data_IF_138817319195
#
_entry.id   IF_138817319195
#
_cell.length_a   1.000
_cell.length_b   1.000
_cell.length_c   1.000
_cell.angle_alpha   90.00
_cell.angle_beta   90.00
_cell.angle_gamma   90.00
#
_symmetry.space_group_name_H-M   'P 1'
#
loop_
_entity.id
_entity.type
_entity.pdbx_description
1 polymer ?
#
# COMPACT_ATOMS: atom_id res chain seq x y z
N UNK A 1 66.59 -30.40 41.24
CA UNK A 1 65.38 -29.62 40.61
C UNK A 1 64.59 -30.80 40.66
N UNK A 2 63.69 -31.33 40.73
CA UNK A 2 62.28 -29.67 41.33
C UNK A 2 61.50 -30.64 40.36
N UNK A 3 59.96 -31.15 40.77
CA UNK A 3 59.04 -31.31 41.39
C UNK A 3 57.90 -30.80 40.42
N UNK A 4 57.14 -31.86 40.44
CA UNK A 4 55.63 -31.76 40.09
C UNK A 4 55.25 -32.37 41.37
N UNK A 5 54.52 -32.37 42.25
CA UNK A 5 52.81 -32.63 41.32
C UNK A 5 51.41 -31.60 41.38
N UNK A 6 50.36 -31.32 41.03
CA UNK A 6 49.39 -32.21 40.67
C UNK A 6 48.73 -32.53 42.45
N UNK A 7 47.81 -32.02 42.79
CA UNK A 7 46.58 -31.73 43.58
C UNK A 7 45.68 -31.13 43.21
N UNK A 8 44.26 -31.44 43.67
CA UNK A 8 43.87 -32.61 43.78
C UNK A 8 42.07 -32.03 43.88
N UNK A 9 41.39 -32.90 43.59
CA UNK A 9 39.37 -32.47 43.52
C UNK A 9 38.67 -32.75 44.83
N UNK A 10 37.79 -33.69 45.03
CA UNK A 10 37.32 -33.85 45.98
C UNK A 10 35.75 -33.43 46.51
N UNK A 11 34.30 -34.04 46.13
CA UNK A 11 33.62 -34.94 46.26
C UNK A 11 32.73 -33.71 47.80
N UNK A 12 31.59 -33.97 47.81
CA UNK A 12 30.42 -35.50 47.74
C UNK A 12 28.90 -34.69 47.82
N UNK A 13 28.27 -35.40 47.11
CA UNK A 13 26.67 -36.31 47.54
C UNK A 13 25.92 -37.08 46.89
N UNK A 14 25.80 -38.35 46.10
CA UNK A 14 25.27 -39.65 47.35
C UNK A 14 23.88 -39.17 47.56
N UNK A 15 22.49 -39.67 47.43
CA UNK A 15 22.61 -41.03 46.97
C UNK A 15 21.08 -40.79 46.47
N UNK A 16 19.67 -41.77 45.97
CA UNK A 16 20.13 -43.38 45.88
C UNK A 16 19.04 -43.52 44.31
N UNK A 17 19.31 -45.26 43.87
CA UNK A 17 17.76 -45.58 43.33
C UNK A 17 17.80 -46.75 43.34
N UNK A 18 16.91 -47.47 43.51
CA UNK A 18 16.39 -48.98 42.62
C UNK A 18 14.79 -48.76 41.78
N UNK A 19 15.17 -49.53 40.99
CA UNK A 19 13.86 -50.66 40.47
C UNK A 19 12.34 -49.83 40.21
N UNK A 20 11.85 -50.83 38.65
CA UNK A 20 10.35 -50.39 38.19
C UNK A 20 10.28 -50.48 36.92
N UNK A 21 10.15 -51.57 35.77
CA UNK A 21 10.28 -51.85 34.94
C UNK A 21 8.94 -52.03 34.55
N UNK A 22 8.26 -51.61 33.73
CA UNK A 22 7.15 -51.99 32.12
C UNK A 22 6.15 -51.11 31.45
N UNK A 23 6.14 -51.57 30.53
CA UNK A 23 4.70 -51.49 29.17
C UNK A 23 3.96 -50.07 28.99
N UNK A 24 4.90 -50.07 27.60
CA UNK A 24 3.42 -49.32 26.56
C UNK A 24 2.48 -48.78 26.50
N UNK A 25 2.06 -47.90 25.68
CA UNK A 25 1.01 -47.63 25.03
C UNK A 25 1.09 -46.84 23.69
N UNK A 26 0.35 -46.84 23.21
CA UNK A 26 -0.16 -46.17 22.08
C UNK A 26 -0.16 -44.85 21.78
N UNK A 27 -0.09 -43.96 21.11
CA UNK A 27 -0.41 -44.11 19.27
C UNK A 27 -1.51 -43.88 19.21
N UNK A 28 -2.65 -42.34 18.99
CA UNK A 28 -3.63 -42.12 18.77
C UNK A 28 -3.86 -40.61 18.28
N UNK A 29 -4.43 -40.40 16.85
CA UNK A 29 -4.56 -39.27 16.36
C UNK A 29 -5.96 -38.31 17.17
N UNK A 30 -5.17 -36.71 16.88
CA UNK A 30 -6.03 -35.79 16.65
C UNK A 30 -6.75 -35.44 15.36
N UNK A 31 -8.12 -35.33 15.62
CA UNK A 31 -8.91 -35.59 14.98
C UNK A 31 -8.97 -34.67 13.73
N UNK A 32 -9.48 -34.81 12.67
CA UNK A 32 -9.99 -33.91 11.51
C UNK A 32 -11.15 -32.76 11.81
N UNK A 33 -10.98 -31.97 11.12
CA UNK A 33 -12.42 -31.15 10.78
C UNK A 33 -12.70 -31.11 9.81
N UNK A 34 -14.19 -31.18 9.16
CA UNK A 34 -14.57 -31.39 7.68
C UNK A 34 -14.60 -30.10 7.11
N UNK A 35 -13.80 -30.29 6.12
CA UNK A 35 -14.17 -28.86 4.97
C UNK A 35 -15.84 -29.23 4.17
N UNK A 36 -16.21 -27.86 4.95
CA UNK A 36 -17.74 -27.33 4.42
C UNK A 36 -17.96 -28.06 2.46
N UNK A 37 -19.18 -27.83 2.45
CA UNK A 37 -18.94 -28.65 1.57
C UNK A 37 -19.48 -27.28 0.31
N UNK A 38 -18.88 -27.77 -1.11
CA UNK A 38 -18.58 -27.12 -2.93
C UNK A 38 -20.55 -26.85 -2.91
N UNK A 39 -20.99 -25.40 -2.99
CA UNK A 39 -22.12 -25.29 -3.70
C UNK A 39 -22.18 -25.18 -4.92
N UNK A 40 -22.51 -26.38 -5.26
CA UNK A 40 -22.97 -27.42 -6.43
C UNK A 40 -23.94 -26.35 -7.21
N UNK A 41 -23.51 -25.27 -8.37
CA UNK A 41 -25.16 -24.56 -9.34
C UNK A 41 -25.47 -25.68 -10.40
N UNK A 42 -26.34 -26.41 -10.16
CA UNK A 42 -26.94 -27.04 -11.17
C UNK A 42 -27.36 -26.59 -12.36
N UNK A 43 -26.86 -26.43 -13.24
CA UNK A 43 -27.24 -26.31 -14.54
C UNK A 43 -28.40 -27.32 -15.16
N UNK A 44 -30.04 -27.12 -14.75
CA UNK A 44 -30.31 -27.64 -16.18
C UNK A 44 -31.65 -26.77 -15.87
N UNK A 45 -32.30 -25.79 -17.06
CA UNK A 45 -33.40 -25.41 -17.54
C UNK A 45 -33.56 -25.33 -19.12
N UNK A 46 -34.05 -25.80 -19.62
CA UNK A 46 -34.55 -26.07 -21.35
C UNK A 46 -34.78 -24.53 -21.64
N UNK A 47 -34.46 -24.22 -23.32
CA UNK A 47 -34.96 -23.26 -23.97
C UNK A 47 -36.50 -22.74 -24.15
N UNK A 48 -36.83 -20.95 -24.29
CA UNK A 48 -37.94 -20.93 -25.07
C UNK A 48 -37.32 -20.10 -26.30
N UNK A 49 -38.26 -20.78 -27.32
CA UNK A 49 -38.11 -20.09 -29.20
C UNK A 49 -38.91 -18.36 -29.41
N UNK A 50 -38.30 -17.92 -30.36
CA UNK A 50 -38.42 -16.85 -31.26
C UNK A 50 -39.95 -16.47 -30.77
N UNK A 51 -40.53 -15.41 -30.21
CA UNK A 51 -41.38 -14.27 -31.11
C UNK A 51 -40.31 -13.14 -31.66
N UNK A 52 -40.75 -12.05 -32.84
CA UNK A 52 -40.74 -11.54 -33.46
C UNK A 52 -40.80 -10.27 -32.15
N UNK A 53 -40.37 -8.30 -33.31
CA UNK A 53 -39.37 -8.18 -33.79
C UNK A 53 -40.18 -6.29 -33.81
N UNK A 54 -39.19 -5.63 -33.78
CA UNK A 54 -39.13 -3.94 -33.97
C UNK A 54 -37.88 -3.58 -33.75
N UNK A 55 -37.36 -2.48 -34.31
CA UNK A 55 -37.34 -2.27 -36.04
C UNK A 55 -36.04 -0.92 -35.36
N UNK A 56 -35.17 -0.54 -36.83
CA UNK A 56 -34.76 0.32 -37.03
C UNK A 56 -33.34 1.23 -35.98
N UNK A 57 -31.99 0.72 -35.91
CA UNK A 57 -31.37 2.12 -35.65
C UNK A 57 -30.35 1.76 -37.24
N UNK A 58 -29.69 2.82 -38.01
CA UNK A 58 -29.21 2.84 -39.01
C UNK A 58 -28.13 2.53 -39.35
N UNK A 59 -27.23 1.79 -40.10
CA UNK A 59 -25.89 1.93 -40.62
C UNK A 59 -24.91 2.63 -40.61
N UNK A 60 -23.83 2.98 -39.64
CA UNK A 60 -23.11 4.21 -39.46
C UNK A 60 -21.53 3.44 -40.50
N UNK A 61 -21.12 4.58 -40.76
CA UNK A 61 -20.26 3.74 -42.02
C UNK A 61 -19.05 3.32 -41.00
N UNK A 62 -17.81 2.57 -41.71
CA UNK A 62 -16.28 2.60 -41.12
C UNK A 62 -15.45 3.57 -41.26
N UNK A 63 -15.87 4.81 -40.25
CA UNK A 63 -14.69 6.04 -40.74
C UNK A 63 -12.89 5.48 -40.23
N UNK A 64 -11.97 5.76 -40.96
CA UNK A 64 -10.68 5.78 -40.87
C UNK A 64 -10.12 6.11 -39.90
N UNK A 65 -9.29 5.45 -38.83
CA UNK A 65 -8.79 6.51 -37.83
C UNK A 65 -7.86 7.60 -38.18
N UNK A 66 -8.26 9.13 -38.04
CA UNK A 66 -7.88 9.65 -38.54
C UNK A 66 -6.56 10.24 -37.96
N UNK A 67 -5.62 10.45 -38.88
CA UNK A 67 -4.02 10.67 -38.66
C UNK A 67 -4.06 12.27 -38.38
N UNK A 68 -3.96 12.05 -36.52
CA UNK A 68 -3.31 13.86 -35.89
C UNK A 68 -2.16 13.67 -35.69
N UNK A 69 -1.65 14.52 -36.89
CA UNK A 69 -1.05 15.89 -37.41
C UNK A 69 0.37 15.50 -36.21
N UNK A 70 1.29 15.91 -36.65
CA UNK A 70 2.55 16.60 -35.34
C UNK A 70 1.87 17.98 -35.03
N UNK A 71 1.59 18.65 -36.01
CA UNK A 71 1.36 20.37 -36.02
C UNK A 71 0.01 20.26 -34.72
N UNK A 72 -1.34 19.41 -34.68
CA UNK A 72 -1.83 19.20 -33.58
C UNK A 72 -1.11 18.94 -32.20
N UNK A 73 -0.03 18.20 -32.05
CA UNK A 73 0.44 18.10 -30.82
C UNK A 73 1.15 19.53 -30.49
N UNK A 74 1.70 20.16 -31.58
CA UNK A 74 2.36 21.12 -31.10
C UNK A 74 1.58 22.28 -30.58
N UNK A 75 0.24 22.74 -31.25
CA UNK A 75 -0.81 23.70 -30.64
C UNK A 75 -1.16 23.30 -29.43
N UNK A 76 -1.50 21.98 -29.13
CA UNK A 76 -2.06 21.42 -28.01
C UNK A 76 -0.69 21.54 -26.41
N UNK A 77 0.68 21.55 -26.96
CA UNK A 77 1.97 21.97 -26.10
C UNK A 77 1.45 23.73 -26.07
N UNK A 78 1.19 24.55 -27.41
CA UNK A 78 1.21 26.09 -27.05
C UNK A 78 -0.06 26.52 -25.64
N UNK A 79 -1.17 25.74 -26.29
CA UNK A 79 -2.41 26.18 -25.43
C UNK A 79 -2.28 25.44 -24.06
N UNK A 80 -1.45 24.68 -23.85
CA UNK A 80 -1.57 24.20 -22.52
C UNK A 80 -1.61 25.58 -21.36
N UNK A 81 -2.43 25.30 -20.13
CA UNK A 81 -2.68 26.51 -19.66
C UNK A 81 -1.03 26.52 -18.68
N UNK A 82 -0.14 27.70 -18.71
CA UNK A 82 0.93 27.87 -17.62
C UNK A 82 0.58 27.51 -16.39
N UNK A 83 0.92 26.65 -15.84
CA UNK A 83 0.51 26.33 -13.97
C UNK A 83 0.28 27.63 -13.36
N UNK A 84 -0.19 28.46 -13.91
CA UNK A 84 -0.87 29.16 -12.53
C UNK A 84 -1.38 28.69 -10.97
N UNK A 85 -0.22 29.21 -10.29
CA UNK A 85 -0.55 29.73 -9.20
C UNK A 85 -1.72 30.06 -8.49
N UNK A 86 -3.15 28.77 -8.62
CA UNK A 86 -4.01 29.77 -7.81
C UNK A 86 -3.57 30.14 -6.42
N UNK A 87 -4.56 31.14 -5.83
CA UNK A 87 -4.64 31.79 -4.90
C UNK A 87 -4.43 31.16 -3.59
N UNK A 88 -3.39 29.87 -3.39
CA UNK A 88 -3.53 29.29 -2.50
C UNK A 88 -2.24 29.50 -1.54
N UNK A 89 -2.50 30.49 -0.82
CA UNK A 89 -1.76 30.84 0.63
C UNK A 89 -1.99 29.36 1.35
N UNK A 90 -1.23 29.15 2.44
CA UNK A 90 -2.10 28.43 3.27
C UNK A 90 -3.03 28.77 3.81
N UNK A 91 -4.03 27.76 3.75
CA UNK A 91 -5.26 27.60 4.56
C UNK A 91 -4.96 27.70 6.00
N UNK A 92 -4.94 29.15 6.85
CA UNK A 92 -4.67 29.35 8.48
C UNK A 92 -6.77 28.94 9.06
N UNK A 93 -6.86 28.87 10.07
CA UNK A 93 -8.39 29.21 10.74
C UNK A 93 -8.49 30.76 10.91
N UNK A 94 -9.19 31.38 10.75
CA UNK A 94 -9.27 32.67 11.01
C UNK A 94 -9.21 32.78 12.97
N UNK A 95 -8.65 33.74 13.61
CA UNK A 95 -8.40 33.97 14.94
C UNK A 95 -9.40 33.74 15.82
N UNK A 96 -10.63 33.87 15.44
CA UNK A 96 -11.95 33.32 16.29
C UNK A 96 -12.38 31.92 15.89
N UNK A 97 -12.30 31.23 14.99
CA UNK A 97 -11.64 29.80 14.90
C UNK A 97 -10.65 29.49 15.35
N UNK A 98 -9.51 29.65 14.97
CA UNK A 98 -8.40 29.09 16.06
C UNK A 98 -9.13 28.94 17.71
N UNK A 99 -9.18 30.39 17.98
CA UNK A 99 -9.77 30.35 19.72
C UNK A 99 -11.07 29.31 19.97
N UNK A 100 -12.50 29.21 19.02
CA UNK A 100 -13.43 28.07 19.62
C UNK A 100 -12.62 26.88 19.08
N UNK A 101 -11.64 26.39 18.28
CA UNK A 101 -11.24 24.96 18.58
C UNK A 101 -10.44 24.89 19.55
N UNK A 102 -9.52 25.68 20.15
CA UNK A 102 -9.02 25.62 21.23
C UNK A 102 -10.12 25.87 22.72
N UNK A 103 -10.69 26.42 22.55
CA UNK A 103 -11.99 25.99 23.69
C UNK A 103 -12.42 24.44 23.34
N UNK A 104 -13.36 24.15 22.19
CA UNK A 104 -13.49 22.72 21.98
C UNK A 104 -12.93 21.77 22.22
N UNK A 105 -11.64 21.85 21.86
CA UNK A 105 -10.73 20.69 22.17
C UNK A 105 -10.54 21.02 24.15
N UNK A 106 -10.77 22.15 24.60
CA UNK A 106 -10.93 21.95 26.20
C UNK A 106 -11.86 21.20 26.87
N UNK A 107 -13.43 21.73 26.34
CA UNK A 107 -14.54 21.41 26.33
C UNK A 107 -15.01 19.83 25.94
N UNK A 108 -13.90 18.93 24.81
CA UNK A 108 -13.84 17.82 24.54
C UNK A 108 -13.10 16.99 25.90
N UNK A 109 -12.03 17.57 26.31
CA UNK A 109 -11.31 16.94 26.98
C UNK A 109 -11.94 16.62 28.53
N UNK A 110 -12.53 17.58 29.26
CA UNK A 110 -13.47 17.79 30.33
C UNK A 110 -15.10 17.09 30.08
N UNK A 111 -14.89 16.86 28.88
CA UNK A 111 -16.63 16.00 28.58
C UNK A 111 -16.24 14.25 28.62
N UNK A 112 -14.96 14.15 28.16
CA UNK A 112 -14.44 12.96 28.41
C UNK A 112 -13.49 12.43 29.50
N UNK A 113 -13.43 13.12 30.46
CA UNK A 113 -12.46 13.02 31.66
C UNK A 113 -11.04 12.85 31.73
N UNK A 114 -10.57 13.39 30.29
CA UNK A 114 -9.12 13.17 29.82
C UNK A 114 -8.68 14.54 30.47
N UNK A 115 -7.57 13.86 30.94
CA UNK A 115 -5.42 14.58 31.22
C UNK A 115 -4.94 14.58 29.54
N UNK A 116 -4.66 15.72 29.70
CA UNK A 116 -3.30 15.94 28.67
C UNK A 116 -2.02 15.41 29.19
N UNK A 117 -1.14 14.73 28.04
CA UNK A 117 0.17 14.19 28.47
C UNK A 117 0.65 14.50 29.24
N UNK A 118 1.85 15.42 30.23
CA UNK A 118 2.59 15.96 30.55
C UNK A 118 3.91 15.65 29.61
N UNK A 119 4.10 14.43 28.97
CA UNK A 119 5.02 14.82 27.97
C UNK A 119 5.28 14.85 26.56
N UNK A 120 5.30 16.11 25.73
CA UNK A 120 5.39 16.16 24.68
C UNK A 120 5.63 15.00 24.01
N UNK A 121 5.22 14.40 22.37
CA UNK A 121 5.35 13.27 21.69
C UNK A 121 5.40 14.15 20.40
N UNK A 122 6.15 13.52 19.13
CA UNK A 122 5.55 13.13 17.91
C UNK A 122 4.20 12.81 17.53
N UNK A 123 3.32 13.25 16.68
CA UNK A 123 1.81 12.56 16.31
C UNK A 123 2.06 11.10 15.81
N UNK A 124 3.04 11.11 15.17
CA UNK A 124 3.29 9.48 14.91
C UNK A 124 4.21 8.76 15.85
N UNK A 125 4.38 9.20 16.99
CA UNK A 125 5.16 8.39 18.41
C UNK A 125 6.23 8.11 18.09
N UNK A 126 7.18 7.26 18.67
CA UNK A 126 8.54 6.84 18.75
C UNK A 126 8.90 6.15 17.80
N UNK A 127 8.06 5.83 16.27
CA UNK A 127 8.46 5.13 15.09
C UNK A 127 9.57 6.32 14.38
N UNK A 128 10.56 5.22 14.15
CA UNK A 128 12.02 6.21 13.07
C UNK A 128 10.87 6.12 11.74
N UNK A 129 10.82 7.24 11.09
CA UNK A 129 10.28 7.11 9.71
C UNK A 129 11.23 8.09 9.10
N UNK A 130 11.54 7.83 8.09
CA UNK A 130 12.37 8.55 6.76
C UNK A 130 12.15 10.07 6.51
N UNK A 131 13.06 10.87 6.69
CA UNK A 131 13.09 11.98 6.48
C UNK A 131 11.76 12.92 5.38
N UNK A 132 11.75 12.32 4.32
CA UNK A 132 10.53 12.63 3.33
C UNK A 132 9.30 12.08 4.31
N UNK A 133 9.56 10.99 4.33
CA UNK A 133 7.84 10.66 4.83
C UNK A 133 7.72 11.19 6.18
N UNK A 134 8.46 11.57 7.21
CA UNK A 134 8.20 12.73 8.15
C UNK A 134 7.10 14.15 7.64
N UNK A 135 7.99 14.46 6.48
CA UNK A 135 7.59 15.94 6.26
C UNK A 135 6.33 16.00 5.49
N UNK A 136 6.02 14.39 5.02
CA UNK A 136 4.74 14.41 4.61
C UNK A 136 3.84 14.15 5.37
N UNK A 137 3.70 13.01 6.04
CA UNK A 137 2.81 12.90 7.21
C UNK A 137 2.83 14.20 8.07
N UNK A 138 3.69 15.51 8.31
CA UNK A 138 3.24 16.66 9.02
C UNK A 138 2.69 17.84 7.75
N UNK A 139 2.27 17.15 6.51
CA UNK A 139 1.88 17.83 5.81
C UNK A 139 0.10 17.60 6.08
N UNK A 140 0.06 15.98 6.27
CA UNK A 140 -1.37 15.68 6.29
C UNK A 140 -2.02 16.26 7.51
N UNK A 141 -1.15 16.30 8.97
CA UNK A 141 -1.73 16.20 10.02
C UNK A 141 -2.19 17.86 10.12
N UNK A 142 -1.60 18.68 9.71
CA UNK A 142 -1.76 20.45 9.71
C UNK A 142 -3.05 20.44 8.68
N UNK A 143 -3.43 19.75 7.44
CA UNK A 143 -4.44 19.75 6.94
C UNK A 143 -5.44 18.92 7.78
N UNK A 144 -5.42 18.24 8.23
CA UNK A 144 -6.42 17.47 8.91
C UNK A 144 -6.58 18.87 10.02
N UNK A 145 -5.66 19.31 10.91
CA UNK A 145 -6.05 19.99 11.66
C UNK A 145 -6.86 21.74 11.33
N UNK A 146 -6.24 22.03 10.42
CA UNK A 146 -7.26 23.23 9.58
C UNK A 146 -8.91 22.74 9.67
N UNK A 147 -8.84 21.24 9.04
CA UNK A 147 -10.03 21.25 8.37
C UNK A 147 -11.27 20.62 9.70
N UNK A 148 -10.29 20.04 10.64
CA UNK A 148 -11.56 19.53 11.71
C UNK A 148 -11.77 20.71 12.75
N UNK A 149 -10.61 22.05 13.08
CA UNK A 149 -11.02 22.77 13.21
C UNK A 149 -12.13 23.32 12.45
N UNK A 150 -11.95 24.05 11.20
CA UNK A 150 -13.11 24.53 10.63
C UNK A 150 -14.94 23.71 10.51
N UNK A 151 -14.52 22.45 10.81
CA UNK A 151 -16.12 21.88 10.90
C UNK A 151 -16.54 21.57 12.15
N UNK A 152 -15.96 21.97 13.43
CA UNK A 152 -15.91 21.72 14.98
C UNK A 152 -15.74 20.39 14.92
N UNK A 153 -14.90 19.32 14.28
CA UNK A 153 -14.75 18.29 14.96
C UNK A 153 -13.16 18.28 15.85
N UNK A 154 -13.85 18.55 17.08
CA UNK A 154 -12.46 19.12 17.92
C UNK A 154 -11.98 17.57 18.67
N UNK A 155 -12.91 16.87 18.50
CA UNK A 155 -12.43 15.12 19.51
C UNK A 155 -11.35 14.45 18.59
N UNK A 156 -12.02 15.05 17.13
CA UNK A 156 -10.73 14.46 16.31
C UNK A 156 -9.45 15.20 16.36
N UNK A 157 -9.42 16.12 16.92
CA UNK A 157 -7.73 17.16 16.77
C UNK A 157 -7.23 16.41 18.27
N UNK A 158 -8.21 16.36 18.76
CA UNK A 158 -6.97 15.59 20.42
C UNK A 158 -5.77 14.98 19.76
N UNK A 159 -5.96 13.61 19.07
CA UNK A 159 -4.93 12.88 18.76
C UNK A 159 -3.91 13.26 18.00
N UNK A 160 -4.32 14.68 17.49
CA UNK A 160 -2.86 15.42 16.63
C UNK A 160 -1.95 16.20 17.62
N UNK A 161 -2.97 16.27 18.68
CA UNK A 161 -2.02 17.21 19.98
C UNK A 161 -0.33 16.95 20.27
N UNK A 162 0.58 17.62 19.95
CA UNK A 162 1.51 17.47 20.99
C UNK A 162 1.52 16.21 22.36
N UNK A 163 0.46 17.28 23.22
CA UNK A 163 0.60 16.72 24.36
C UNK A 163 -0.67 15.79 24.45
N UNK A 164 -1.49 15.08 23.60
CA UNK A 164 -2.07 14.75 23.23
C UNK A 164 -2.66 13.31 24.24
N UNK A 165 -3.81 13.16 24.83
CA UNK A 165 -4.11 12.03 26.29
C UNK A 165 -3.75 11.15 25.81
N UNK A 166 -3.29 10.13 26.97
CA UNK A 166 -3.01 8.62 26.71
C UNK A 166 -4.38 7.96 26.28
N UNK A 167 -5.66 8.28 26.54
CA UNK A 167 -6.35 7.41 25.72
C UNK A 167 -7.20 8.33 25.36
N UNK A 168 -6.62 9.44 24.43
CA UNK A 168 -7.53 10.31 23.38
C UNK A 168 -8.38 9.29 22.45
N UNK A 169 -9.39 10.35 22.18
CA UNK A 169 -11.00 9.40 21.26
C UNK A 169 -9.92 9.49 19.82
N UNK A 170 -10.59 8.43 19.05
CA UNK A 170 -10.04 7.76 17.39
C UNK A 170 -10.84 9.20 16.78
N UNK A 171 -10.14 9.47 15.62
CA UNK A 171 -10.71 10.44 14.80
C UNK A 171 -12.15 10.06 13.78
N UNK A 172 -12.72 10.55 13.68
CA UNK A 172 -14.58 10.86 13.17
C UNK A 172 -14.04 9.95 12.14
N UNK A 173 -14.79 8.72 11.12
CA UNK A 173 -14.34 8.48 9.67
C UNK A 173 -15.43 9.11 9.02
N UNK A 174 -16.44 9.86 9.70
CA UNK A 174 -17.54 10.98 8.97
C UNK A 174 -16.22 12.23 8.00
N UNK A 175 -15.78 12.71 8.95
CA UNK A 175 -15.11 14.07 8.98
C UNK A 175 -13.69 13.42 8.29
N UNK A 176 -12.97 12.13 8.64
CA UNK A 176 -11.84 11.76 7.67
C UNK A 176 -12.76 11.22 6.11
N UNK A 177 -13.85 11.10 5.77
CA UNK A 177 -14.42 10.58 4.26
C UNK A 177 -15.00 11.97 4.15
N UNK A 178 -15.02 13.59 4.92
CA UNK A 178 -15.55 15.00 4.32
C UNK A 178 -14.27 15.18 4.00
N UNK A 179 -13.29 15.22 4.72
CA UNK A 179 -11.61 15.72 4.41
C UNK A 179 -11.46 15.13 3.17
N UNK A 180 -11.20 13.59 2.88
CA UNK A 180 -11.17 13.35 1.42
C UNK A 180 -11.31 13.84 0.64
N UNK A 181 -13.47 14.20 0.88
CA UNK A 181 -13.73 14.47 -0.58
C UNK A 181 -13.76 16.46 -0.72
N UNK A 182 -13.82 16.88 0.56
CA UNK A 182 -12.92 18.35 0.22
C UNK A 182 -11.45 18.40 -0.30
N UNK A 183 -10.61 17.55 -0.75
CA UNK A 183 -9.33 17.70 -1.44
C UNK A 183 -10.04 16.95 -2.49
N UNK A 184 -10.28 16.22 -2.98
CA UNK A 184 -10.48 15.56 -4.17
C UNK A 184 -11.45 15.88 -5.09
N UNK A 185 -12.92 17.05 -4.90
CA UNK A 185 -13.67 17.11 -5.43
C UNK A 185 -13.30 18.69 -6.27
N UNK A 186 -14.34 18.97 -6.93
CA UNK A 186 -14.57 20.18 -7.82
C UNK A 186 -14.18 21.46 -6.94
N UNK A 187 -13.15 22.45 -7.71
CA UNK A 187 -12.83 23.28 -6.42
C UNK A 187 -13.96 24.36 -6.62
N UNK A 188 -14.28 24.79 -5.40
CA UNK A 188 -15.43 26.12 -5.05
C UNK A 188 -16.62 25.26 -4.56
N UNK A 189 -17.11 24.00 -4.96
CA UNK A 189 -18.77 23.73 -5.29
C UNK A 189 -18.48 23.37 -3.42
N UNK A 190 -19.91 23.09 -3.15
CA UNK A 190 -20.00 22.97 -1.80
C UNK A 190 -19.71 21.03 -1.19
N UNK A 191 -19.09 21.13 0.11
CA UNK A 191 -18.95 19.64 0.11
C UNK A 191 -20.25 19.12 1.00
N UNK A 192 -19.83 17.93 0.66
CA UNK A 192 -21.53 17.17 1.42
C UNK A 192 -20.99 15.63 2.09
N UNK A 193 -21.72 15.20 3.11
CA UNK A 193 -21.35 13.83 3.70
C UNK A 193 -22.27 12.97 2.97
N UNK A 194 -22.21 11.84 3.60
CA UNK A 194 -22.50 10.46 2.52
C UNK A 194 -24.22 10.42 2.56
N UNK A 195 -24.58 11.30 3.89
CA UNK A 195 -26.53 11.48 4.41
C UNK A 195 -26.83 12.53 3.02
N UNK A 196 -25.40 13.32 2.25
CA UNK A 196 -26.19 14.06 1.32
C UNK A 196 -26.11 15.88 2.21
N UNK A 197 -26.08 16.10 3.42
CA UNK A 197 -26.22 17.03 4.00
C UNK A 197 -24.68 17.86 4.12
N UNK A 198 -25.05 19.10 3.44
CA UNK A 198 -23.96 20.42 3.54
C UNK A 198 -22.79 19.89 4.84
N UNK A 199 -21.51 20.32 4.48
CA UNK A 199 -20.62 20.11 5.47
C UNK A 199 -21.04 21.78 5.93
N UNK A 200 -21.39 22.40 7.36
CA UNK A 200 -20.73 23.72 7.12
C UNK A 200 -19.91 23.70 8.44
N UNK A 201 -19.28 25.02 8.23
CA UNK A 201 -17.96 25.53 9.06
C UNK A 201 -18.78 26.39 10.38
N UNK A 202 -17.98 26.09 11.68
CA UNK A 202 -18.08 26.53 12.95
C UNK A 202 -18.89 28.13 12.43
N UNK A 203 -18.65 28.75 11.43
CA UNK A 203 -19.62 30.04 11.29
C UNK A 203 -20.99 30.13 10.61
N UNK A 204 -21.15 28.61 10.62
CA UNK A 204 -22.83 28.11 9.62
C UNK A 204 -22.59 28.06 8.31
N UNK A 205 -21.39 28.76 7.74
CA UNK A 205 -21.38 28.55 6.04
C UNK A 205 -20.85 27.20 5.71
N UNK A 206 -21.33 26.95 4.26
CA UNK A 206 -20.60 25.44 3.47
C UNK A 206 -19.80 25.76 2.92
N UNK A 207 -18.99 24.66 3.83
CA UNK A 207 -17.08 24.40 3.58
C UNK A 207 -17.40 24.25 1.86
N UNK A 208 -16.52 25.23 1.43
CA UNK A 208 -16.23 24.50 -0.37
C UNK A 208 -15.40 23.93 -0.20
N UNK A 209 -15.08 22.59 -1.07
CA UNK A 209 -14.17 22.27 -1.81
C UNK A 209 -12.68 22.71 -2.37
N UNK A 210 -12.21 22.17 -1.71
CA UNK A 210 -10.22 22.67 -2.24
C UNK A 210 -9.61 22.06 -3.33
N UNK A 211 -9.88 20.65 -3.47
CA UNK A 211 -9.81 19.99 -4.93
C UNK A 211 -8.49 20.21 -5.36
N UNK A 212 -7.56 20.15 -4.57
CA UNK A 212 -5.95 20.52 -4.78
C UNK A 212 -5.62 18.73 -5.28
N UNK A 213 -5.92 17.63 -4.65
CA UNK A 213 -5.78 16.42 -4.94
C UNK A 213 -6.14 15.51 -6.27
N UNK A 214 -5.56 15.87 -7.37
CA UNK A 214 -6.11 14.65 -8.52
C UNK A 214 -5.65 13.52 -8.59
N UNK A 215 -4.34 13.65 -7.65
CA UNK A 215 -3.29 12.19 -7.65
C UNK A 215 -3.75 11.38 -6.57
N UNK A 216 -4.69 10.14 -6.89
CA UNK A 216 -4.95 9.10 -5.64
C UNK A 216 -3.75 9.19 -4.56
N UNK A 217 -2.32 9.06 -4.62
CA UNK A 217 -1.44 8.69 -4.30
C UNK A 217 -1.43 10.09 -3.01
N UNK A 218 -2.07 10.93 -2.66
CA UNK A 218 -2.31 11.73 -1.57
C UNK A 218 -3.26 11.16 -1.02
N UNK A 219 -4.34 10.55 -0.90
CA UNK A 219 -5.08 9.94 -0.58
C UNK A 219 -4.22 8.70 0.31
N UNK A 220 -3.29 7.69 -0.11
CA UNK A 220 -2.81 6.93 0.34
C UNK A 220 -1.79 7.37 1.42
N UNK A 221 -0.93 8.41 0.77
CA UNK A 221 -0.11 9.11 2.16
C UNK A 221 -0.89 9.46 3.69
N UNK A 222 -2.05 9.84 2.92
CA UNK A 222 -3.34 10.30 4.15
C UNK A 222 -3.51 9.37 5.28
N UNK A 223 -4.31 8.17 4.04
CA UNK A 223 -4.36 7.11 5.00
C UNK A 223 -3.17 6.21 5.94
N UNK A 224 -1.57 6.27 5.11
CA UNK A 224 -0.69 5.95 6.21
C UNK A 224 -0.23 6.94 7.55
N UNK A 225 -0.44 8.21 7.15
CA UNK A 225 -0.31 8.92 8.25
C UNK A 225 -1.15 9.04 9.50
N UNK A 226 -2.93 9.26 8.79
CA UNK A 226 -3.65 8.63 9.64
C UNK A 226 -3.62 7.69 10.73
N UNK A 227 -2.89 6.41 10.05
CA UNK A 227 -2.82 4.97 10.67
C UNK A 227 -1.33 5.08 11.65
N UNK A 228 -0.52 5.89 11.26
CA UNK A 228 0.49 6.27 12.17
C UNK A 228 0.24 6.94 13.17
N UNK A 229 -0.83 8.08 13.37
CA UNK A 229 -1.38 8.81 14.55
C UNK A 229 -2.03 7.89 15.50
N UNK A 230 -3.02 6.76 14.97
CA UNK A 230 -4.06 5.91 15.89
C UNK A 230 -2.79 5.04 16.25
N UNK A 231 -1.76 3.98 15.63
CA UNK A 231 -0.83 3.59 16.09
C UNK A 231 -0.06 4.53 17.27
N UNK A 232 0.53 5.38 17.29
CA UNK A 232 0.89 5.90 18.19
C UNK A 232 0.51 5.73 19.32
N UNK A 233 -1.01 5.86 19.42
CA UNK A 233 -2.01 6.01 20.88
C UNK A 233 -2.40 4.43 21.35
N UNK A 234 -1.63 3.16 20.84
CA UNK A 234 -2.37 1.90 20.58
C UNK A 234 -3.29 1.58 20.13
N UNK A 235 -3.73 1.86 19.34
CA UNK A 235 -5.21 1.65 18.87
C UNK A 235 -4.48 0.69 17.10
N UNK A 236 -3.39 0.39 17.10
CA UNK A 236 -2.82 -0.33 16.42
C UNK A 236 -3.53 -1.46 15.50
N UNK A 237 -4.20 -2.17 16.48
CA UNK A 237 -4.99 -3.64 16.37
C UNK A 237 -6.11 -3.81 16.91
N UNK A 238 -7.07 -2.51 17.24
CA UNK A 238 -7.67 -2.39 17.74
C UNK A 238 -9.11 -2.25 16.34
N UNK A 239 -10.10 -2.83 16.16
CA UNK A 239 -11.18 -2.32 15.74
C UNK A 239 -11.69 -1.10 15.51
N UNK A 240 -12.03 -0.17 14.74
CA UNK A 240 -12.79 0.48 14.40
C UNK A 240 -13.82 0.95 15.25
N UNK A 241 -14.57 1.42 16.43
CA UNK A 241 -16.04 1.42 16.61
C UNK A 241 -15.99 3.14 17.32
N UNK A 242 -17.07 3.41 16.58
CA UNK A 242 -18.02 4.70 16.84
C UNK A 242 -18.50 4.84 18.58
N UNK A 243 -18.59 5.95 19.13
CA UNK A 243 -19.26 6.04 19.94
C UNK A 243 -20.59 5.67 20.09
N UNK A 244 -21.27 5.29 21.32
CA UNK A 244 -22.78 5.17 21.33
C UNK A 244 -23.78 5.94 21.88
N UNK A 245 -24.64 6.81 21.79
CA UNK A 245 -25.37 7.60 22.32
C UNK A 245 -26.24 6.82 23.37
N UNK A 246 -26.40 6.03 23.43
CA UNK A 246 -27.21 4.95 24.48
C UNK A 246 -26.25 4.69 25.77
N UNK A 247 -24.51 4.28 25.40
CA UNK A 247 -23.90 4.48 26.22
C UNK A 247 -23.54 5.26 27.08
N UNK A 248 -23.41 6.44 26.41
CA UNK A 248 -22.53 7.91 26.72
C UNK A 248 -23.99 8.46 27.68
N UNK A 249 -25.54 8.32 27.21
CA UNK A 249 -26.73 8.77 27.79
C UNK A 249 -26.26 8.15 29.57
N UNK A 250 -26.30 7.30 29.64
CA UNK A 250 -26.25 5.66 30.56
C UNK A 250 -24.80 6.32 31.46
N UNK A 251 -23.95 6.76 30.81
CA UNK A 251 -22.99 7.34 31.69
C UNK A 251 -23.52 8.82 32.05
N UNK A 252 -23.94 9.78 31.03
CA UNK A 252 -24.11 10.86 31.49
C UNK A 252 -25.56 11.35 32.71
N UNK A 253 -25.89 10.35 32.77
CA UNK A 253 -27.15 10.35 33.53
C UNK A 253 -27.01 9.66 34.98
N UNK A 254 -26.43 8.63 34.86
CA UNK A 254 -25.92 7.42 36.16
C UNK A 254 -24.81 7.37 36.42
N UNK A 255 -23.72 7.84 35.67
CA UNK A 255 -22.20 7.51 35.61
C UNK A 255 -21.79 5.87 35.72
N UNK A 256 -22.61 4.83 34.56
CA UNK A 256 -22.52 3.89 34.49
C UNK A 256 -21.77 3.67 33.54
N UNK A 257 -20.28 3.62 33.43
CA UNK A 257 -19.71 3.06 32.58
C UNK A 257 -20.11 1.82 31.96
N UNK A 258 -20.39 0.66 32.88
CA UNK A 258 -21.09 -0.58 32.13
C UNK A 258 -21.54 -0.95 30.92
N UNK A 259 -22.26 0.18 29.96
CA UNK A 259 -22.84 0.29 28.82
C UNK A 259 -24.29 -0.07 29.20
N UNK A 260 -24.76 0.46 27.76
CA UNK A 260 -25.78 -0.17 27.65
C UNK A 260 -26.12 -1.90 27.02
N UNK A 261 -27.93 -2.37 27.13
CA UNK A 261 -28.16 -3.88 27.03
C UNK A 261 -26.98 -4.50 25.76
N UNK A 262 -27.15 -3.71 24.71
CA UNK A 262 -26.07 -4.15 23.47
C UNK A 262 -24.65 -4.15 23.98
N UNK A 263 -24.31 -3.35 25.11
CA UNK A 263 -22.54 -3.06 25.33
C UNK A 263 -22.18 -3.14 26.67
N UNK A 264 -23.15 -4.55 27.06
CA UNK A 264 -23.31 -5.04 28.44
C UNK A 264 -21.40 -5.13 29.03
N UNK A 265 -21.02 -4.60 30.43
CA UNK A 265 -19.77 -4.73 30.10
C UNK A 265 -18.54 -3.64 29.51
N UNK A 266 -19.10 -3.16 28.95
CA UNK A 266 -17.61 -2.34 27.99
C UNK A 266 -18.86 -1.68 27.41
N UNK A 267 -18.71 -0.36 27.79
CA UNK A 267 -19.73 0.87 27.14
C UNK A 267 -18.55 1.63 26.20
N UNK A 268 -19.38 1.68 24.96
CA UNK A 268 -18.52 2.43 23.85
C UNK A 268 -18.94 3.89 24.39
N UNK A 269 -18.00 4.91 24.93
CA UNK A 269 -18.54 6.17 25.42
C UNK A 269 -17.22 7.21 24.95
N UNK A 270 -16.79 6.65 24.17
CA UNK A 270 -15.83 7.34 22.92
C UNK A 270 -15.21 6.28 21.71
N UNK A 271 -14.94 6.88 20.73
CA UNK A 271 -14.18 6.44 19.47
C UNK A 271 -13.32 5.68 19.66
N UNK A 272 -12.71 4.29 19.06
CA UNK A 272 -11.94 3.64 19.60
C UNK A 272 -11.46 2.63 18.12
N UNK A 273 -10.14 2.07 18.14
CA UNK A 273 -9.46 1.61 16.72
C UNK A 273 -9.39 2.82 15.78
N UNK A 274 -8.53 1.80 14.96
CA UNK A 274 -8.10 2.56 13.66
C UNK A 274 -8.83 3.03 12.29
N UNK A 275 -9.04 4.84 12.43
CA UNK A 275 -10.51 4.83 11.69
C UNK A 275 -9.53 4.38 10.26
N UNK A 276 -8.63 4.35 9.33
CA UNK A 276 -7.62 3.32 8.49
C UNK A 276 -8.59 2.22 7.96
N UNK A 277 -8.73 2.00 8.81
CA UNK A 277 -9.45 0.06 9.22
C UNK A 277 -10.87 0.13 8.98
N UNK A 278 -11.47 1.44 9.13
CA UNK A 278 -13.09 1.07 8.86
C UNK A 278 -13.60 1.34 7.53
N UNK A 279 -14.63 0.17 7.27
CA UNK A 279 -15.16 -0.31 6.21
C UNK A 279 -15.50 1.37 5.50
N UNK A 280 -16.11 1.69 5.90
CA UNK A 280 -17.22 3.20 5.15
C UNK A 280 -15.44 4.21 5.05
N UNK A 281 -14.39 4.44 5.48
CA UNK A 281 -12.99 4.74 4.91
C UNK A 281 -12.53 4.06 3.88
N UNK A 282 -12.62 2.92 4.02
CA UNK A 282 -11.85 2.28 2.17
C UNK A 282 -13.01 2.38 1.34
N UNK A 283 -14.16 1.76 1.54
CA UNK A 283 -15.64 2.43 0.53
C UNK A 283 -15.16 3.54 0.31
N UNK A 284 -15.33 4.73 0.45
CA UNK A 284 -15.01 6.09 0.52
C UNK A 284 -13.33 6.24 -0.24
N UNK A 285 -12.63 5.99 -0.11
CA UNK A 285 -11.19 6.06 -0.64
C UNK A 285 -11.88 5.04 -2.12
N UNK A 286 -12.16 3.97 -2.17
CA UNK A 286 -12.48 3.43 -3.36
C UNK A 286 -13.12 4.33 -4.05
N UNK A 287 -14.24 4.58 -3.76
CA UNK A 287 -15.44 5.50 -4.44
C UNK A 287 -14.81 6.64 -5.17
N UNK A 288 -13.68 7.32 -4.37
CA UNK A 288 -13.04 8.66 -4.79
C UNK A 288 -12.34 8.35 -5.76
N UNK A 289 -11.39 7.36 -5.33
CA UNK A 289 -10.71 7.10 -6.93
C UNK A 289 -10.99 6.13 -7.74
N UNK A 290 -12.49 5.59 -8.14
CA UNK A 290 -12.84 4.59 -8.96
C UNK A 290 -13.73 5.76 -9.75
N UNK A 291 -14.70 7.37 -9.04
CA UNK A 291 -15.27 7.88 -9.38
C UNK A 291 -15.03 8.86 -9.80
N UNK A 292 -14.36 9.82 -8.76
CA UNK A 292 -14.22 11.06 -8.19
C UNK A 292 -12.39 11.60 -9.41
N UNK A 293 -11.71 10.64 -9.29
CA UNK A 293 -10.24 10.37 -9.92
C UNK A 293 -10.30 9.34 -11.05
N UNK A 294 -11.34 9.34 -11.70
CA UNK A 294 -11.58 8.25 -12.99
C UNK A 294 -10.25 8.12 -13.69
N UNK A 295 -10.23 9.92 -14.51
CA UNK A 295 -9.47 10.30 -15.34
C UNK A 295 -8.33 10.75 -14.73
N UNK A 296 -7.56 10.55 -13.90
CA UNK A 296 -6.22 10.14 -13.46
C UNK A 296 -5.17 9.71 -14.50
N UNK A 297 -4.57 9.98 -15.07
CA UNK A 297 -3.52 10.18 -16.06
C UNK A 297 -2.62 9.73 -15.24
N UNK A 298 -1.83 8.38 -14.86
CA UNK A 298 -0.62 8.12 -13.52
C UNK A 298 0.51 9.47 -14.48
N UNK A 299 0.79 9.85 -13.77
CA UNK A 299 2.01 9.54 -14.13
C UNK A 299 3.43 9.06 -14.51
N UNK A 300 4.70 9.36 -15.73
CA UNK A 300 5.13 8.51 -15.68
C UNK A 300 6.32 7.71 -14.78
N UNK A 301 6.37 8.34 -14.08
CA UNK A 301 6.80 8.04 -12.97
C UNK A 301 6.46 6.59 -11.93
N UNK A 302 5.38 6.68 -12.27
CA UNK A 302 4.06 5.77 -11.61
C UNK A 302 4.33 4.62 -12.42
N UNK A 303 4.21 3.27 -11.78
CA UNK A 303 4.33 1.87 -12.01
C UNK A 303 4.21 1.39 -13.92
N UNK A 304 4.19 0.58 -14.28
CA UNK A 304 3.26 0.28 -15.05
C UNK A 304 2.12 -0.78 -14.57
N UNK A 305 0.91 -0.87 -15.21
CA UNK A 305 -0.45 -2.05 -15.47
C UNK A 305 0.41 -3.08 -15.43
N UNK A 306 -0.32 -4.18 -15.03
CA UNK A 306 -0.35 -5.48 -15.61
C UNK A 306 -0.38 -5.99 -16.82
N UNK A 307 -1.82 -5.35 -17.49
CA UNK A 307 -1.50 -5.11 -19.26
C UNK A 307 -0.84 -4.40 -19.79
N UNK A 308 0.14 -3.31 -19.55
CA UNK A 308 0.67 -2.44 -20.03
C UNK A 308 2.54 -3.36 -20.07
N UNK A 309 2.63 -4.03 -19.30
CA UNK A 309 3.74 -4.89 -18.99
C UNK A 309 3.42 -6.19 -19.81
N UNK A 310 2.23 -6.86 -20.15
CA UNK A 310 2.21 -8.00 -21.25
C UNK A 310 2.24 -7.32 -22.07
N UNK A 311 1.73 -5.96 -23.16
CA UNK A 311 1.93 -5.58 -24.04
C UNK A 311 3.65 -4.82 -24.19
N UNK A 312 4.14 -4.25 -23.12
CA UNK A 312 5.49 -4.50 -23.15
C UNK A 312 6.57 -5.29 -23.19
N UNK A 313 6.34 -6.69 -23.14
CA UNK A 313 6.44 -8.29 -23.40
C UNK A 313 6.69 -8.53 -25.13
N UNK A 314 5.22 -8.07 -25.20
CA UNK A 314 5.06 -8.39 -26.17
C UNK A 314 5.55 -7.81 -27.41
N UNK A 315 5.54 -6.36 -27.15
CA UNK A 315 6.37 -5.48 -28.21
C UNK A 315 8.25 -5.71 -27.81
N UNK A 316 8.31 -6.36 -26.91
CA UNK A 316 9.94 -6.59 -27.17
C UNK A 316 10.35 -7.86 -27.57
N UNK A 317 9.34 -8.79 -27.62
CA UNK A 317 9.83 -10.54 -27.96
C UNK A 317 8.92 -10.52 -29.20
N UNK A 318 8.04 -9.72 -29.72
CA UNK A 318 7.59 -9.60 -31.28
C UNK A 318 8.94 -9.67 -32.65
N UNK A 319 10.05 -9.01 -32.36
CA UNK A 319 11.09 -9.14 -33.13
C UNK A 319 12.06 -10.40 -32.81
N UNK A 320 11.45 -11.40 -31.79
CA UNK A 320 12.14 -12.33 -31.12
C UNK A 320 13.90 -12.29 -31.19
N UNK A 321 14.84 -10.67 -30.77
CA UNK A 321 15.99 -10.49 -30.90
C UNK A 321 16.49 -10.94 -29.34
N UNK A 322 17.74 -11.42 -29.37
CA UNK A 322 18.53 -12.03 -27.71
C UNK A 322 18.09 -9.95 -26.98
N UNK A 323 18.31 -9.34 -27.85
CA UNK A 323 18.05 -7.71 -27.07
C UNK A 323 17.35 -7.41 -26.64
N UNK A 324 16.15 -7.74 -26.94
CA UNK A 324 14.55 -7.71 -26.39
C UNK A 324 14.21 -8.82 -25.10
N UNK A 325 14.84 -10.08 -25.44
CA UNK A 325 14.75 -11.06 -24.33
C UNK A 325 15.78 -10.31 -23.26
N UNK A 326 16.62 -10.02 -23.62
CA UNK A 326 17.76 -9.06 -22.34
C UNK A 326 16.93 -8.34 -21.44
N UNK A 327 16.79 -6.72 -22.50
CA UNK A 327 15.56 -6.03 -21.70
C UNK A 327 14.44 -6.06 -21.03
N UNK A 328 13.50 -7.13 -21.66
CA UNK A 328 12.58 -7.65 -20.81
C UNK A 328 12.84 -8.71 -19.36
N UNK A 329 13.61 -9.26 -20.06
CA UNK A 329 14.25 -10.38 -18.32
C UNK A 329 14.46 -9.24 -17.12
N UNK A 330 15.10 -7.83 -17.59
CA UNK A 330 15.96 -7.14 -16.86
C UNK A 330 14.95 -6.60 -16.64
N UNK A 331 13.96 -6.39 -16.83
CA UNK A 331 12.50 -5.45 -16.57
C UNK A 331 11.71 -6.39 -15.71
N UNK A 332 11.13 -7.37 -16.03
CA UNK A 332 10.33 -8.55 -14.98
C UNK A 332 11.28 -8.71 -13.79
N UNK A 333 12.48 -8.61 -13.83
CA UNK A 333 13.50 -9.04 -12.73
C UNK A 333 13.22 -8.10 -11.58
N UNK A 334 13.60 -6.89 -11.87
CA UNK A 334 13.92 -5.67 -11.32
C UNK A 334 12.31 -5.94 -10.76
N UNK A 335 11.07 -5.35 -11.47
CA UNK A 335 9.60 -5.56 -11.16
C UNK A 335 9.26 -6.68 -10.05
N UNK A 336 9.95 -8.11 -10.18
CA UNK A 336 9.26 -8.71 -9.03
C UNK A 336 10.28 -8.83 -7.80
N UNK A 337 11.52 -8.32 -8.03
CA UNK A 337 12.86 -8.10 -6.57
C UNK A 337 12.39 -6.72 -5.94
N UNK A 338 11.51 -5.77 -6.53
CA UNK A 338 11.06 -4.61 -6.10
C UNK A 338 13.04 -3.11 -6.72
N UNK A 339 13.22 -3.64 -7.17
CA UNK A 339 15.01 -2.97 -7.59
C UNK A 339 14.69 -1.99 -8.00
N UNK A 340 15.18 -0.72 -7.75
CA UNK A 340 15.43 0.51 -8.61
C UNK A 340 16.24 0.01 -9.76
N UNK A 341 15.89 0.93 -10.76
CA UNK A 341 17.28 0.79 -12.03
C UNK A 341 18.68 0.88 -11.84
N UNK A 342 19.24 0.74 -10.61
CA UNK A 342 20.68 1.12 -10.40
C UNK A 342 21.27 -0.26 -9.11
N UNK A 343 20.21 -0.77 -8.95
CA UNK A 343 20.50 -2.34 -7.83
C UNK A 343 20.05 -3.37 -8.63
N UNK A 344 19.45 -3.95 -9.83
CA UNK A 344 19.35 -5.28 -10.21
C UNK A 344 20.41 -5.33 -11.21
N UNK A 345 21.45 -4.32 -11.63
CA UNK A 345 22.10 -4.41 -13.50
C UNK A 345 23.53 -4.57 -13.03
N UNK A 346 24.44 -4.77 -11.65
CA UNK A 346 25.49 -5.37 -11.17
C UNK A 346 25.31 -6.76 -10.26
N UNK A 347 24.09 -7.46 -10.85
CA UNK A 347 23.75 -8.96 -9.92
C UNK A 347 24.67 -10.03 -10.61
N UNK A 348 25.66 -10.64 -10.15
CA UNK A 348 26.09 -12.28 -10.69
C UNK A 348 25.15 -13.33 -10.43
N UNK A 349 26.12 -14.05 -11.15
CA UNK A 349 24.92 -15.40 -11.38
C UNK A 349 25.65 -15.97 -9.95
N UNK A 350 26.58 -15.65 -9.71
CA UNK A 350 27.21 -16.13 -8.22
C UNK A 350 26.31 -15.63 -6.96
N UNK A 351 25.41 -14.73 -6.89
CA UNK A 351 24.41 -14.25 -6.06
C UNK A 351 23.53 -15.24 -5.87
N UNK A 352 23.02 -16.32 -6.85
CA UNK A 352 22.40 -17.14 -7.60
C UNK A 352 21.94 -17.97 -5.98
N UNK A 353 21.38 -18.43 -5.00
CA UNK A 353 21.67 -19.31 -4.04
C UNK A 353 21.08 -21.01 -4.22
N UNK A 354 21.58 -21.75 -4.92
CA UNK A 354 21.47 -23.22 -5.39
C UNK A 354 20.86 -23.88 -3.67
N UNK A 355 21.45 -24.13 -2.61
CA UNK A 355 20.78 -24.68 -1.24
C UNK A 355 19.35 -24.06 -0.87
N UNK A 356 18.91 -22.92 -1.27
CA UNK A 356 17.62 -22.35 -1.72
C UNK A 356 16.51 -22.42 -2.81
N UNK A 357 17.12 -22.23 -3.45
CA UNK A 357 16.28 -22.65 -5.25
C UNK A 357 15.30 -23.93 -4.88
N UNK A 358 14.29 -23.74 -5.22
CA UNK A 358 13.32 -24.94 -5.42
C UNK A 358 12.75 -25.48 -6.58
N UNK A 359 13.15 -26.78 -6.67
CA UNK A 359 13.02 -27.91 -7.88
C UNK A 359 11.53 -28.57 -7.51
N UNK A 360 10.42 -29.27 -8.46
CA UNK A 360 9.76 -30.00 -8.14
C UNK A 360 10.08 -31.25 -8.64
N UNK A 361 9.43 -32.08 -8.63
CA UNK A 361 9.30 -33.42 -8.82
C UNK A 361 9.28 -33.96 -10.26
N UNK A 362 9.22 -32.96 -11.09
CA UNK A 362 9.20 -32.49 -12.45
C UNK A 362 10.40 -32.07 -13.23
N UNK A 363 11.60 -32.00 -12.63
CA UNK A 363 12.70 -31.00 -12.53
C UNK A 363 12.37 -29.65 -12.50
N UNK A 364 11.39 -28.95 -12.66
CA UNK A 364 10.53 -28.05 -12.87
C UNK A 364 11.15 -27.05 -11.74
N UNK A 365 11.88 -25.50 -12.19
CA UNK A 365 11.91 -24.56 -11.04
C UNK A 365 10.91 -23.84 -10.72
N UNK A 366 10.73 -24.11 -9.72
CA UNK A 366 9.57 -23.21 -8.84
C UNK A 366 9.80 -22.03 -7.86
N UNK A 367 11.43 -22.13 -7.49
CA UNK A 367 11.57 -20.51 -6.68
C UNK A 367 13.33 -20.78 -7.04
N UNK A 368 13.59 -19.50 -7.26
CA UNK A 368 15.15 -18.46 -7.52
C UNK A 368 14.98 -18.52 -6.56
N UNK A 369 16.35 -18.41 -5.72
CA UNK A 369 16.66 -17.31 -4.56
C UNK A 369 18.03 -16.80 -4.81
N UNK A 370 18.11 -15.04 -4.71
CA UNK A 370 19.46 -14.20 -5.11
C UNK A 370 19.40 -13.57 -3.78
N UNK A 371 20.89 -13.17 -3.63
CA UNK A 371 21.52 -12.84 -2.45
C UNK A 371 21.77 -11.36 -2.93
N UNK A 372 21.27 -10.24 -1.94
CA UNK A 372 21.57 -8.62 -2.30
C UNK A 372 21.89 -8.25 -1.11
N UNK A 373 22.86 -6.77 -1.48
CA UNK A 373 23.37 -5.80 -0.47
C UNK A 373 22.33 -4.49 -0.12
N UNK A 374 21.85 -4.54 0.68
CA UNK A 374 20.78 -4.05 1.17
C UNK A 374 22.16 -2.35 1.46
N UNK A 375 21.08 -1.06 1.22
CA UNK A 375 21.39 0.39 1.04
C UNK A 375 21.92 0.85 2.23
N UNK A 376 21.78 0.50 3.60
CA UNK A 376 21.65 0.42 4.74
C UNK A 376 23.39 0.70 4.95
N UNK A 377 24.26 1.67 6.13
CA UNK A 377 25.41 1.65 6.18
C UNK A 377 26.17 0.36 6.67
N UNK A 378 25.59 -0.68 7.14
CA UNK A 378 26.39 -2.15 7.65
C UNK A 378 25.53 -3.27 5.78
N UNK A 379 26.85 -3.44 5.03
CA UNK A 379 26.52 -3.68 3.93
C UNK A 379 25.70 -5.24 4.47
N UNK A 380 24.55 -5.12 4.65
CA UNK A 380 23.54 -6.58 4.90
C UNK A 380 23.15 -6.90 4.02
N UNK A 381 23.49 -8.98 3.81
CA UNK A 381 22.73 -9.53 2.72
C UNK A 381 21.37 -9.84 3.04
N UNK A 382 20.38 -9.62 2.48
CA UNK A 382 19.18 -10.05 2.19
C UNK A 382 19.59 -11.21 1.36
N UNK A 383 18.39 -11.84 1.76
CA UNK A 383 18.13 -13.07 0.15
C UNK A 383 16.81 -12.57 -0.19
N UNK A 384 16.17 -12.58 -1.32
CA UNK A 384 14.91 -12.17 -1.84
C UNK A 384 14.46 -13.41 -2.55
N UNK A 385 13.44 -13.99 -2.76
CA UNK A 385 13.22 -15.18 -3.53
C UNK A 385 12.07 -14.66 -4.84
N UNK A 386 12.73 -15.21 -5.91
CA UNK A 386 11.49 -15.01 -6.86
C UNK A 386 10.66 -16.31 -7.60
N UNK A 387 9.64 -16.52 -7.04
CA UNK A 387 8.70 -17.81 -7.46
C UNK A 387 7.89 -17.13 -8.38
N UNK A 388 8.05 -18.60 -8.90
CA UNK A 388 6.86 -19.13 -9.99
C UNK A 388 5.81 -18.93 -10.53
N UNK A 389 5.15 -18.17 -11.24
CA UNK A 389 3.56 -17.58 -11.40
C UNK A 389 3.04 -18.60 -12.75
N UNK A 390 2.40 -19.71 -12.45
CA UNK A 390 1.75 -19.92 -13.50
C UNK A 390 0.38 -19.92 -13.93
N UNK A 391 -0.35 -18.90 -12.84
CA UNK A 391 -1.20 -17.84 -13.88
C UNK A 391 -1.20 -16.92 -14.50
N UNK A 392 0.13 -16.45 -14.17
CA UNK A 392 0.13 -15.78 -15.66
C UNK A 392 1.73 -15.99 -15.97
N UNK A 393 2.02 -17.12 -16.59
CA UNK A 393 3.31 -17.60 -17.60
C UNK A 393 3.94 -16.17 -18.44
N UNK A 394 3.39 -15.07 -18.85
CA UNK A 394 4.03 -14.10 -19.24
C UNK A 394 4.59 -13.05 -18.50
N UNK A 395 3.90 -12.85 -17.09
CA UNK A 395 5.02 -12.35 -15.94
C UNK A 395 5.64 -13.04 -15.10
N UNK A 396 5.99 -14.03 -15.63
CA UNK A 396 6.73 -14.95 -14.58
C UNK A 396 8.31 -14.39 -14.37
N UNK A 397 8.66 -14.81 -13.39
CA UNK A 397 10.10 -13.89 -13.66
C UNK A 397 10.98 -15.15 -13.84
N UNK A 398 10.76 -16.71 -12.71
CA UNK A 398 11.52 -17.69 -13.19
C UNK A 398 11.92 -18.13 -14.97
N UNK A 399 10.56 -18.17 -15.21
CA UNK A 399 10.77 -18.32 -16.66
C UNK A 399 11.38 -17.44 -17.72
N UNK A 400 11.38 -16.12 -17.42
CA UNK A 400 12.17 -14.94 -18.18
C UNK A 400 13.90 -15.12 -17.84
N UNK A 401 13.68 -15.38 -16.79
CA UNK A 401 15.74 -15.81 -16.14
C UNK A 401 15.98 -16.81 -17.11
N UNK A 402 15.25 -18.26 -16.53
CA UNK A 402 15.74 -19.46 -17.22
C UNK A 402 15.76 -19.15 -18.67
N UNK A 403 14.77 -18.61 -19.51
CA UNK A 403 14.83 -18.14 -21.07
C UNK A 403 15.79 -17.43 -21.46
N UNK A 404 16.15 -16.10 -20.58
CA UNK A 404 17.52 -15.22 -20.90
C UNK A 404 18.54 -16.45 -20.79
N UNK A 405 18.91 -17.22 -19.92
CA UNK A 405 20.07 -17.93 -19.33
C UNK A 405 20.39 -18.63 -21.00
N UNK A 406 19.05 -19.32 -20.94
CA UNK A 406 18.81 -20.61 -22.20
C UNK A 406 19.83 -19.77 -23.67
N UNK A 407 18.64 -18.69 -23.84
CA UNK A 407 18.63 -18.27 -24.71
C UNK A 407 19.98 -17.10 -25.20
N UNK A 408 20.92 -16.93 -24.63
CA UNK A 408 22.04 -16.26 -24.38
C UNK A 408 23.09 -16.97 -24.53
N UNK A 409 23.26 -18.38 -24.09
CA UNK A 409 23.68 -19.26 -23.90
C UNK A 409 25.47 -18.68 -22.80
N UNK A 410 24.49 -18.65 -21.43
CA UNK A 410 24.75 -17.80 -20.72
C UNK A 410 25.75 -18.71 -19.69
N UNK A 411 27.40 -18.14 -19.72
CA UNK A 411 28.31 -19.25 -18.64
C UNK A 411 27.99 -19.37 -17.56
N UNK A 412 26.89 -19.35 -17.13
CA UNK A 412 26.83 -19.60 -15.52
C UNK A 412 27.59 -18.73 -14.70
N UNK A 413 28.28 -17.53 -15.23
CA UNK A 413 29.58 -16.82 -14.41
C UNK A 413 29.16 -15.30 -14.66
N UNK A 414 29.86 -14.57 -13.67
CA UNK A 414 30.25 -12.78 -14.36
C UNK A 414 28.53 -12.24 -14.24
N UNK A 415 28.50 -11.28 -14.37
CA UNK A 415 27.14 -10.55 -14.51
C UNK A 415 26.36 -11.33 -14.76
N UNK A 416 24.59 -11.54 -14.69
CA UNK A 416 23.52 -12.12 -14.87
C UNK A 416 22.82 -11.14 -15.95
N UNK A 417 23.49 -9.87 -16.37
CA UNK A 417 23.27 -9.34 -17.30
C UNK A 417 24.58 -8.26 -17.73
N UNK A 418 25.59 -8.97 -19.05
CA UNK A 418 26.88 -8.40 -19.01
C UNK A 418 26.86 -7.43 -19.66
N UNK A 419 27.38 -6.07 -20.02
CA UNK A 419 27.56 -5.15 -20.97
C UNK A 419 27.38 -5.07 -22.37
N UNK A 420 26.29 -4.58 -23.56
CA UNK A 420 26.70 -4.84 -24.67
C UNK A 420 27.47 -5.37 -25.69
N UNK A 421 28.55 -4.83 -25.25
CA UNK A 421 30.24 -5.20 -25.97
C UNK A 421 31.21 -5.91 -25.13
N UNK A 422 30.99 -5.97 -23.68
CA UNK A 422 31.59 -6.19 -23.14
C UNK A 422 31.15 -7.63 -21.72
N UNK A 423 31.61 -8.50 -22.05
CA UNK A 423 31.15 -9.77 -20.36
C UNK A 423 31.74 -9.80 -19.88
N UNK A 424 32.76 -8.68 -19.41
CA UNK A 424 33.49 -8.25 -18.17
C UNK A 424 32.44 -7.53 -17.41
N UNK A 425 31.77 -6.87 -17.97
CA UNK A 425 31.29 -5.43 -17.05
C UNK A 425 29.67 -5.37 -17.47
N UNK A 426 29.38 -4.78 -15.98
CA UNK A 426 27.64 -4.73 -15.47
C UNK A 426 26.72 -4.03 -16.68
N UNK A 427 25.47 -3.81 -16.77
CA UNK A 427 24.68 -3.33 -17.27
C UNK A 427 24.54 -2.18 -17.12
N UNK A 428 24.84 -0.98 -18.10
CA UNK A 428 25.03 0.88 -17.23
C UNK A 428 23.54 1.43 -17.12
N UNK A 429 23.52 1.58 -15.95
CA UNK A 429 22.10 2.29 -15.36
C UNK A 429 21.67 2.97 -16.08
N UNK A 430 22.22 4.42 -17.17
CA UNK A 430 21.70 5.17 -17.88
C UNK A 430 21.27 4.75 -18.78
N UNK A 431 22.00 3.14 -19.62
CA UNK A 431 21.52 3.01 -21.12
C UNK A 431 20.27 1.50 -20.44
N UNK A 432 19.96 1.08 -19.46
CA UNK A 432 18.85 0.39 -19.07
C UNK A 432 17.47 1.27 -18.82
N UNK A 433 17.61 2.65 -17.72
CA UNK A 433 16.76 3.67 -17.98
C UNK A 433 16.19 4.15 -18.74
N UNK A 434 17.18 4.42 -20.46
CA UNK A 434 16.67 5.01 -21.35
C UNK A 434 15.74 3.85 -22.29
N UNK A 435 16.30 2.67 -22.67
CA UNK A 435 15.42 1.08 -23.05
C UNK A 435 14.27 1.14 -22.51
N UNK A 436 14.16 1.21 -21.12
CA UNK A 436 13.12 1.42 -20.64
C UNK A 436 12.19 2.13 -21.07
N UNK A 437 12.80 3.55 -20.43
CA UNK A 437 11.89 4.82 -21.21
C UNK A 437 10.95 4.82 -22.29
N UNK A 438 12.19 4.48 -23.38
CA UNK A 438 12.03 4.62 -24.53
C UNK A 438 10.77 3.28 -25.55
N UNK A 439 10.99 2.64 -24.47
CA UNK A 439 9.76 1.15 -24.87
C UNK A 439 8.39 0.81 -23.93
N UNK A 440 8.45 1.91 -22.36
CA UNK A 440 7.14 2.22 -21.92
C UNK A 440 6.46 3.59 -22.61
N UNK A 441 7.19 4.73 -23.02
CA UNK A 441 6.61 5.42 -23.80
C UNK A 441 5.90 5.03 -24.66
N UNK A 442 6.98 4.20 -25.70
CA UNK A 442 5.99 3.38 -26.87
C UNK A 442 4.77 2.44 -26.74
N UNK A 443 4.52 2.33 -26.02
CA UNK A 443 3.76 0.62 -25.73
C UNK A 443 2.87 1.50 -24.73
N UNK A 444 2.95 2.49 -24.03
CA UNK A 444 1.77 2.55 -22.97
C UNK A 444 1.18 4.48 -22.98
N UNK A 445 2.25 5.03 -23.94
CA UNK A 445 1.77 6.43 -24.59
C UNK A 445 2.21 7.21 -23.41
N UNK A 446 2.17 7.08 -22.33
CA UNK A 446 3.21 7.89 -20.65
C UNK A 446 4.50 8.81 -21.39
N UNK A 447 3.95 9.91 -21.34
CA UNK A 447 5.18 11.29 -21.89
C UNK A 447 6.02 11.74 -20.45
N UNK A 448 7.27 11.14 -19.97
CA UNK A 448 8.00 12.28 -19.25
C UNK A 448 8.95 11.13 -18.92
N UNK A 449 10.10 11.68 -17.52
CA UNK A 449 10.75 10.81 -16.75
C UNK A 449 10.16 9.66 -16.39
N UNK A 450 10.63 8.35 -17.00
CA UNK A 450 10.32 6.68 -15.95
C UNK A 450 11.45 6.96 -14.87
N UNK A 451 11.03 7.20 -13.75
CA UNK A 451 12.17 7.28 -12.62
C UNK A 451 12.56 5.54 -12.09
N UNK A 452 13.49 5.85 -11.39
CA UNK A 452 14.08 4.20 -10.66
C UNK A 452 12.86 3.60 -10.27
N UNK A 453 11.52 3.75 -9.76
CA UNK A 453 10.51 4.14 -8.86
C UNK A 453 9.13 3.12 -9.94
N UNK A 454 9.80 3.12 -11.01
CA UNK A 454 8.76 2.73 -12.17
C UNK A 454 8.88 0.87 -12.29
N UNK A 455 9.68 0.75 -11.94
CA UNK A 455 10.08 -0.48 -11.89
C UNK A 455 10.16 -1.62 -10.35
N UNK A 456 9.43 -0.36 -9.44
CA UNK A 456 9.47 -0.95 -7.87
C UNK A 456 8.23 -0.53 -7.19
N UNK A 457 7.53 -1.66 -6.83
CA UNK A 457 6.00 -0.84 -5.56
C UNK A 457 6.95 -0.15 -4.76
N UNK A 458 5.20 0.94 -4.24
CA UNK A 458 5.59 1.77 -3.19
C UNK A 458 5.84 0.96 -1.94
N UNK A 459 6.15 1.57 -0.74
CA UNK A 459 6.64 0.80 0.33
C UNK A 459 5.20 0.35 1.27
N UNK A 460 4.74 -0.54 1.36
CA UNK A 460 3.50 -0.66 1.90
C UNK A 460 2.32 -1.87 1.64
N UNK A 461 2.91 -2.54 0.26
CA UNK A 461 1.73 -3.97 -0.30
C UNK A 461 2.72 -5.39 0.02
N UNK A 462 3.85 -5.57 0.91
CA UNK A 462 4.93 -6.48 0.31
C UNK A 462 4.47 -6.98 1.27
N UNK A 463 3.38 -7.13 2.29
CA UNK A 463 3.24 -8.19 3.68
C UNK A 463 1.84 -8.73 3.55
N UNK A 464 1.07 -8.34 3.05
CA UNK A 464 -0.29 -9.50 2.63
C UNK A 464 -0.22 -10.15 1.14
N UNK A 465 -0.93 -11.18 0.86
CA UNK A 465 -0.55 -11.99 -0.09
C UNK A 465 -1.38 -10.93 -1.77
N UNK A 466 -0.53 -10.17 -2.29
CA UNK A 466 -0.60 -9.81 -3.65
C UNK A 466 -1.45 -11.35 -4.61
N UNK A 467 -2.86 -11.60 -3.89
CA UNK A 467 -3.82 -12.23 -4.41
C UNK A 467 -4.41 -11.51 -5.85
N UNK A 468 -3.49 -12.48 -6.90
CA UNK A 468 -3.67 -11.62 -8.23
C UNK A 468 -4.64 -12.56 -8.87
N UNK A 469 -5.84 -12.35 -8.44
CA UNK A 469 -7.08 -12.74 -9.29
C UNK A 469 -7.53 -12.20 -9.90
N UNK A 470 -6.76 -12.14 -11.13
CA UNK A 470 -7.16 -11.22 -12.11
C UNK A 470 -7.77 -12.59 -12.90
N UNK A 471 -9.23 -12.48 -13.08
CA UNK A 471 -9.86 -13.36 -14.21
C UNK A 471 -9.72 -12.65 -15.85
N UNK A 472 -8.66 -13.38 -16.49
CA UNK A 472 -8.64 -13.95 -17.83
C UNK A 472 -9.98 -13.48 -18.41
#
# INVERSE_FOLDING_TARGET
MESMPHAEPLLSSVESVPHGEQLLSSVESVPHAEPLPSVEYVLHGKPLSSVESMSSVGSMPHGEPLQLTFDAFALGRATRPKRVKPPGGHRVLSRAQESLAALGMIMELAKHDLLLSPNQQQVFGSRVLEPHSQRVYKKHYRGLWYFFGLIGDYTSLLILRHDCPQHAPAMSVKSLCAYLKYKTGAIGTILHYDDGLPVLDVDGQPVLCDGQWKDPQNMIQLSSAVSAAHKAKGMGQVPYEEQYDACYRLFSDKSLVTGCRHHAGRGRLSRTGNARFSEDFIKCMTRIRNHDLWLYTPSSESMCKPLELVNIRRYLLVPNQLMGWKLWTMMIFHIRLSFRADEGIDVMCSQFLPPLTSVDEFGTVTMLDVQISGKTGKKKWIVLSLYRDDQCPELCPVRAVLAWIHLSRHPGTGYLFPHDKDATKCYPPATFQTKCRNVCTKVTGRQGPFATHALAPQDGLASCDMGWSLRC
#
